data_IF_732108129625
#
_entry.id   IF_732108129625
#
_cell.length_a   1.000
_cell.length_b   1.000
_cell.length_c   1.000
_cell.angle_alpha   90.00
_cell.angle_beta   90.00
_cell.angle_gamma   90.00
#
_symmetry.space_group_name_H-M   'P 1'
#
loop_
_entity.id
_entity.type
_entity.pdbx_description
1 polymer ?
#
# COMPACT_ATOMS: atom_id res chain seq x y z
N UNK A 1 11.11 -3.33 37.51
CA UNK A 1 11.62 -2.06 37.07
C UNK A 1 11.67 -2.26 35.20
N UNK A 2 10.93 -1.47 34.47
CA UNK A 2 10.86 -2.00 33.41
C UNK A 2 11.24 -0.31 32.78
N UNK A 3 12.40 -1.11 31.72
CA UNK A 3 13.12 -0.38 31.02
C UNK A 3 12.02 0.50 29.95
N UNK A 4 12.27 1.76 30.23
CA UNK A 4 11.39 2.64 28.75
C UNK A 4 11.93 2.37 27.96
N UNK A 5 10.76 2.29 26.94
CA UNK A 5 11.03 1.93 25.34
C UNK A 5 11.49 3.82 24.56
N UNK A 6 12.26 3.74 24.26
CA UNK A 6 12.29 5.44 23.74
C UNK A 6 11.66 5.51 22.19
N UNK A 7 11.09 6.49 21.74
CA UNK A 7 10.93 6.49 20.53
C UNK A 7 12.10 6.92 19.44
N UNK A 8 11.47 6.35 18.58
CA UNK A 8 12.66 6.83 17.19
C UNK A 8 12.80 8.07 17.21
N UNK A 9 13.69 8.52 17.75
CA UNK A 9 14.56 10.00 17.16
C UNK A 9 15.15 10.19 16.08
N UNK A 10 14.45 11.21 15.04
CA UNK A 10 14.83 11.53 14.19
C UNK A 10 16.28 11.55 14.11
N UNK A 11 17.63 11.57 12.87
CA UNK A 11 18.28 12.29 12.84
C UNK A 11 18.74 13.87 12.89
N UNK A 12 19.31 14.66 13.84
CA UNK A 12 19.54 16.12 13.64
C UNK A 12 20.80 15.94 12.67
N UNK A 13 20.05 15.98 11.29
CA UNK A 13 21.03 16.91 10.91
C UNK A 13 21.17 18.71 11.28
N UNK A 14 22.61 18.80 11.48
CA UNK A 14 23.16 19.92 11.76
C UNK A 14 22.92 20.94 11.18
N UNK A 15 21.57 21.81 11.61
CA UNK A 15 21.15 23.09 10.92
C UNK A 15 22.48 24.35 11.30
N UNK A 16 22.83 24.10 9.84
CA UNK A 16 23.71 25.31 9.41
C UNK A 16 22.67 26.40 9.27
N UNK A 17 22.25 27.79 10.11
CA UNK A 17 21.74 28.82 9.90
C UNK A 17 20.08 29.03 9.17
N UNK A 18 19.40 29.50 10.49
CA UNK A 18 18.45 30.53 9.85
C UNK A 18 18.26 30.73 8.86
N UNK A 19 17.43 29.54 8.02
CA UNK A 19 16.32 29.82 7.04
C UNK A 19 14.86 28.86 7.59
N UNK A 20 13.74 29.79 7.97
CA UNK A 20 12.72 29.06 8.17
C UNK A 20 12.27 28.00 6.98
N UNK A 21 12.71 26.88 6.99
CA UNK A 21 12.24 25.75 6.17
C UNK A 21 10.76 25.25 6.00
N UNK A 22 9.64 26.13 5.49
CA UNK A 22 8.63 26.59 5.52
C UNK A 22 8.51 25.76 4.26
N UNK A 23 9.34 25.47 3.46
CA UNK A 23 8.91 24.81 1.77
C UNK A 23 9.23 23.13 2.16
N UNK A 24 8.03 22.62 1.37
CA UNK A 24 8.10 21.08 1.54
C UNK A 24 8.12 20.06 0.76
N UNK A 25 8.60 21.07 0.25
CA UNK A 25 9.74 20.21 -1.42
C UNK A 25 10.54 19.64 -1.14
N UNK A 26 11.99 20.27 -0.11
CA UNK A 26 13.16 19.51 0.43
C UNK A 26 12.84 18.16 1.87
N UNK A 27 11.36 18.57 2.37
CA UNK A 27 10.82 17.98 3.32
C UNK A 27 10.21 16.41 3.08
N UNK A 28 9.44 16.45 1.87
CA UNK A 28 9.25 14.91 1.13
C UNK A 28 10.62 14.30 0.30
N UNK A 29 11.36 15.39 -0.09
CA UNK A 29 12.36 14.57 -0.64
C UNK A 29 13.60 13.73 0.35
N UNK A 30 13.72 14.48 1.57
CA UNK A 30 14.66 14.01 2.62
C UNK A 30 13.61 12.27 3.05
N UNK A 31 12.19 12.94 3.48
CA UNK A 31 11.58 11.70 3.53
C UNK A 31 11.39 10.05 2.50
N UNK A 32 11.93 10.69 1.31
CA UNK A 32 11.53 9.32 0.36
C UNK A 32 13.21 9.17 0.37
N UNK A 33 13.50 9.44 0.33
CA UNK A 33 15.14 8.99 0.27
C UNK A 33 15.21 8.21 2.05
N UNK A 34 15.01 8.58 2.97
CA UNK A 34 14.94 7.78 4.30
C UNK A 34 14.11 6.97 4.19
N UNK A 35 13.09 6.37 3.96
CA UNK A 35 12.02 5.47 2.91
C UNK A 35 12.68 4.45 2.77
N UNK A 36 13.11 4.92 1.39
CA UNK A 36 13.95 3.57 0.51
C UNK A 36 15.30 3.38 1.06
N UNK A 37 16.01 4.24 1.60
CA UNK A 37 17.14 3.91 2.77
C UNK A 37 16.75 2.82 3.84
N UNK A 38 15.86 2.73 4.46
CA UNK A 38 15.23 1.85 5.13
C UNK A 38 14.82 0.57 4.83
N UNK A 39 14.24 0.55 3.73
CA UNK A 39 13.45 -0.52 2.78
C UNK A 39 14.90 -1.22 2.50
N UNK A 40 15.87 -0.89 2.39
CA UNK A 40 17.01 -1.63 1.34
C UNK A 40 17.75 -2.11 2.09
N UNK A 41 18.18 -1.84 3.38
CA UNK A 41 18.92 -1.79 5.04
C UNK A 41 18.36 -3.20 5.69
N UNK A 42 17.31 -3.84 5.55
CA UNK A 42 16.94 -4.85 5.79
C UNK A 42 16.20 -6.02 5.92
N UNK A 43 16.87 -6.81 5.04
CA UNK A 43 16.19 -8.17 4.23
C UNK A 43 17.06 -8.83 4.92
N UNK A 44 17.27 -9.02 6.34
CA UNK A 44 17.84 -10.35 7.20
C UNK A 44 16.81 -10.91 7.47
N UNK A 45 16.60 -12.01 5.83
CA UNK A 45 15.65 -12.95 5.88
C UNK A 45 15.83 -13.87 6.68
N UNK A 46 14.65 -14.01 7.98
CA UNK A 46 14.89 -14.84 8.43
C UNK A 46 13.83 -15.64 7.77
N UNK A 47 14.44 -16.41 7.02
CA UNK A 47 14.09 -18.15 6.41
C UNK A 47 13.40 -18.21 7.41
N UNK A 48 11.67 -18.09 7.47
CA UNK A 48 10.44 -19.11 7.64
C UNK A 48 10.25 -20.31 6.99
N UNK A 49 10.71 -21.60 7.02
CA UNK A 49 10.40 -22.72 5.80
C UNK A 49 8.61 -22.54 5.94
N UNK A 50 8.60 -22.73 4.74
CA UNK A 50 7.26 -22.93 4.26
C UNK A 50 6.22 -24.48 5.12
N UNK A 51 5.73 -23.77 6.29
CA UNK A 51 5.10 -24.49 6.97
C UNK A 51 4.38 -25.55 5.67
N UNK A 52 4.61 -27.01 5.67
CA UNK A 52 3.80 -28.00 5.07
C UNK A 52 2.52 -27.97 5.32
N UNK A 53 1.24 -27.52 4.49
CA UNK A 53 0.38 -27.41 4.62
C UNK A 53 -0.94 -26.92 5.49
N UNK A 54 -1.05 -25.97 5.82
CA UNK A 54 -2.42 -25.38 6.17
C UNK A 54 -3.28 -25.68 5.00
N UNK A 55 -3.76 -26.68 4.86
CA UNK A 55 -5.21 -26.95 4.07
C UNK A 55 -6.43 -26.07 4.60
N UNK A 56 -6.68 -24.61 3.98
CA UNK A 56 -7.70 -23.89 4.11
C UNK A 56 -7.30 -22.63 4.66
N UNK A 57 -7.79 -21.32 3.80
CA UNK A 57 -7.78 -20.36 4.22
C UNK A 57 -9.14 -20.29 4.94
N UNK A 58 -8.83 -19.30 6.06
CA UNK A 58 -10.26 -19.00 6.64
C UNK A 58 -10.79 -18.00 6.28
N UNK A 59 -10.44 -17.30 5.37
CA UNK A 59 -11.16 -16.43 4.62
C UNK A 59 -12.38 -16.51 3.68
N UNK A 60 -13.41 -16.26 4.03
CA UNK A 60 -14.57 -16.54 3.16
C UNK A 60 -14.45 -16.24 1.84
N UNK A 61 -14.81 -17.17 0.92
CA UNK A 61 -15.07 -17.13 -0.42
C UNK A 61 -16.13 -15.78 -1.10
N UNK A 62 -15.62 -15.10 -2.03
CA UNK A 62 -16.60 -13.80 -2.62
C UNK A 62 -17.54 -14.17 -3.74
N UNK A 63 -18.35 -13.58 -4.16
CA UNK A 63 -19.43 -13.74 -5.20
C UNK A 63 -18.82 -12.57 -6.37
N UNK A 64 -19.32 -12.79 -7.24
CA UNK A 64 -19.26 -11.87 -8.56
C UNK A 64 -20.21 -10.97 -7.91
N UNK A 65 -21.51 -10.46 -7.32
CA UNK A 65 -22.42 -9.61 -6.46
C UNK A 65 -21.74 -8.91 -5.51
N UNK A 66 -20.83 -9.35 -4.96
CA UNK A 66 -20.06 -8.78 -3.53
C UNK A 66 -19.22 -8.15 -4.73
N UNK A 67 -18.39 -8.71 -5.61
CA UNK A 67 -17.24 -7.80 -6.16
C UNK A 67 -17.98 -6.73 -7.27
N UNK A 68 -18.78 -6.49 -7.37
CA UNK A 68 -19.17 -5.96 -8.46
C UNK A 68 -20.16 -4.63 -7.83
N UNK A 69 -20.33 -4.98 -6.06
CA UNK A 69 -20.33 -4.26 -5.32
C UNK A 69 -19.64 -2.87 -4.95
N UNK A 70 -18.14 -3.96 -4.24
CA UNK A 70 -17.54 -2.91 -4.35
C UNK A 70 -17.04 -2.07 -5.00
N UNK A 71 -16.37 -2.91 -6.62
CA UNK A 71 -16.05 -2.24 -7.50
C UNK A 71 -17.04 -0.42 -7.84
N UNK A 72 -18.51 -0.39 -7.75
CA UNK A 72 -19.33 0.22 -7.81
C UNK A 72 -18.85 1.66 -6.79
N UNK A 73 -18.44 1.19 -5.71
CA UNK A 73 -18.32 1.98 -4.26
C UNK A 73 -16.70 2.39 -4.54
N UNK A 74 -15.64 2.00 -5.14
CA UNK A 74 -14.49 2.37 -5.30
C UNK A 74 -14.95 4.37 -5.42
N UNK A 75 -13.74 4.86 -5.54
CA UNK A 75 -14.05 6.24 -5.90
C UNK A 75 -13.58 6.72 -7.28
N UNK A 76 -14.10 7.72 -7.47
CA UNK A 76 -13.38 8.11 -9.12
C UNK A 76 -12.22 8.62 -9.17
N UNK A 77 -11.23 8.47 -9.03
CA UNK A 77 -9.88 9.00 -8.99
C UNK A 77 -9.29 8.91 -10.37
N UNK A 78 -8.39 9.86 -10.66
CA UNK A 78 -7.23 9.89 -11.81
C UNK A 78 -5.63 9.13 -11.29
N UNK A 79 -5.97 8.76 -9.62
CA UNK A 79 -4.65 8.05 -9.60
C UNK A 79 -4.92 6.58 -9.97
N UNK A 80 -3.97 5.64 -10.51
CA UNK A 80 -3.84 4.55 -10.71
C UNK A 80 -3.01 3.99 -10.22
N UNK A 81 -3.00 2.57 -10.15
CA UNK A 81 -2.03 1.54 -9.37
C UNK A 81 -0.58 1.22 -10.39
N UNK A 82 -0.41 0.06 -10.50
CA UNK A 82 0.90 -0.04 -10.91
C UNK A 82 0.58 -0.15 -12.52
N UNK A 83 -0.84 -0.93 -12.66
CA UNK A 83 -1.12 -1.58 -14.10
C UNK A 83 -1.85 -0.08 -14.71
N UNK A 84 -1.64 0.83 -14.59
CA UNK A 84 -2.25 2.67 -14.91
C UNK A 84 -3.63 2.11 -15.43
N UNK A 85 -4.27 1.43 -14.46
CA UNK A 85 -5.75 1.42 -14.60
C UNK A 85 -6.74 2.50 -14.34
N UNK A 86 -7.24 3.35 -14.67
CA UNK A 86 -8.24 4.39 -14.30
C UNK A 86 -9.33 3.46 -13.41
N UNK A 87 -9.86 4.04 -12.35
CA UNK A 87 -10.83 3.35 -11.37
C UNK A 87 -12.39 3.43 -12.07
N UNK A 88 -12.13 4.56 -13.50
CA UNK A 88 -13.50 4.60 -13.70
C UNK A 88 -13.52 3.24 -14.97
N UNK A 89 -12.36 3.31 -15.55
CA UNK A 89 -12.02 2.35 -16.46
C UNK A 89 -12.92 1.11 -15.61
N UNK A 90 -12.37 0.63 -14.56
CA UNK A 90 -12.59 -1.26 -14.16
C UNK A 90 -14.38 -0.70 -13.63
N UNK A 91 -15.02 0.27 -13.28
CA UNK A 91 -16.29 0.76 -13.09
C UNK A 91 -17.18 0.33 -14.68
N UNK A 92 -16.53 0.70 -15.64
CA UNK A 92 -17.12 0.50 -16.82
C UNK A 92 -17.67 -0.41 -17.26
N UNK A 93 -16.37 -1.12 -16.90
CA UNK A 93 -15.80 -2.97 -17.11
C UNK A 93 -16.23 -4.24 -16.40
N UNK A 94 -17.19 -2.99 -15.46
CA UNK A 94 -17.54 -3.81 -13.95
C UNK A 94 -18.60 -5.48 -14.39
N UNK A 95 -19.51 -5.21 -15.02
CA UNK A 95 -20.15 -6.75 -15.65
C UNK A 95 -19.53 -7.50 -16.26
N UNK A 96 -18.36 -7.44 -16.93
CA UNK A 96 -17.23 -8.25 -17.19
C UNK A 96 -16.44 -9.03 -15.97
N UNK A 97 -15.73 -7.84 -15.48
CA UNK A 97 -14.80 -8.02 -14.50
C UNK A 97 -15.06 -8.52 -13.29
N UNK A 98 -16.46 -8.52 -12.76
CA UNK A 98 -16.48 -8.51 -11.61
C UNK A 98 -16.68 -9.85 -11.51
N UNK A 99 -17.11 -10.92 -12.41
CA UNK A 99 -16.50 -12.56 -12.23
C UNK A 99 -15.20 -13.19 -11.86
N UNK A 100 -14.55 -12.85 -12.91
CA UNK A 100 -12.97 -13.10 -13.67
C UNK A 100 -12.12 -12.64 -12.11
N UNK A 101 -12.93 -11.40 -11.33
CA UNK A 101 -11.98 -10.85 -10.06
C UNK A 101 -12.76 -11.94 -9.27
N UNK A 102 -14.05 -12.19 -9.30
CA UNK A 102 -14.37 -13.10 -7.94
C UNK A 102 -13.63 -14.49 -8.46
N UNK A 103 -13.60 -15.05 -9.65
CA UNK A 103 -12.62 -16.48 -9.69
C UNK A 103 -11.52 -15.63 -9.11
N UNK A 104 -10.86 -15.40 -9.36
CA UNK A 104 -9.13 -14.73 -8.99
C UNK A 104 -9.00 -14.67 -7.42
N UNK A 105 -9.90 -14.17 -6.75
CA UNK A 105 -9.93 -14.13 -5.09
C UNK A 105 -10.15 -15.50 -4.59
N UNK A 106 -10.92 -16.00 -5.22
CA UNK A 106 -11.65 -17.19 -4.51
C UNK A 106 -10.63 -18.28 -5.25
N UNK A 107 -9.98 -18.71 -6.11
CA UNK A 107 -8.66 -19.48 -6.38
C UNK A 107 -7.57 -19.11 -5.09
N UNK A 108 -7.37 -17.73 -5.23
CA UNK A 108 -6.39 -17.12 -4.65
C UNK A 108 -6.83 -17.75 -3.18
N UNK A 109 -7.80 -17.41 -2.29
CA UNK A 109 -8.25 -18.34 -0.88
C UNK A 109 -8.20 -19.87 -1.05
N UNK A 110 -8.54 -20.11 -1.88
CA UNK A 110 -8.57 -21.60 -2.09
C UNK A 110 -7.37 -22.36 -1.83
N UNK A 111 -6.38 -21.88 -3.10
CA UNK A 111 -4.60 -22.18 -3.09
C UNK A 111 -3.88 -21.89 -1.99
N UNK A 112 -4.29 -20.51 -1.51
CA UNK A 112 -3.30 -19.83 -0.54
C UNK A 112 -1.80 -19.30 -1.44
N UNK A 113 -2.62 -19.19 -2.82
CA UNK A 113 -1.34 -18.78 -3.89
C UNK A 113 -2.00 -17.53 -4.49
N UNK A 114 -0.79 -15.91 -4.11
CA UNK A 114 -1.80 -14.73 -4.73
C UNK A 114 -0.61 -14.36 -6.21
N UNK A 115 -1.18 -13.85 -7.06
CA UNK A 115 -0.71 -13.26 -7.76
C UNK A 115 0.88 -12.10 -7.32
N UNK A 116 2.01 -12.33 -8.39
CA UNK A 116 3.53 -11.37 -7.83
C UNK A 116 2.96 -10.33 -8.08
N UNK A 117 2.19 -9.51 -8.74
CA UNK A 117 2.03 -8.31 -8.94
C UNK A 117 0.83 -7.88 -7.88
N UNK A 118 0.10 -8.71 -7.20
CA UNK A 118 -0.18 -8.21 -6.18
C UNK A 118 0.45 -7.71 -4.90
N UNK A 119 1.87 -8.09 -4.87
CA UNK A 119 2.67 -7.49 -3.71
C UNK A 119 3.24 -6.48 -3.39
N UNK A 120 3.21 -5.83 -5.06
CA UNK A 120 4.25 -4.73 -5.39
C UNK A 120 2.83 -3.57 -4.39
N UNK A 121 3.44 -2.41 -4.09
CA UNK A 121 3.08 -1.09 -3.72
C UNK A 121 3.93 -0.24 -3.79
N UNK A 122 3.38 0.80 -4.20
CA UNK A 122 3.98 2.07 -5.14
C UNK A 122 3.80 3.37 -4.01
N UNK A 123 4.82 3.31 -3.17
CA UNK A 123 4.72 4.69 -2.59
C UNK A 123 4.43 5.85 -3.02
N UNK A 124 4.28 6.81 -3.31
CA UNK A 124 4.33 8.53 -3.82
C UNK A 124 3.53 9.02 -3.07
N UNK A 125 4.55 10.16 -2.28
CA UNK A 125 4.28 10.95 -1.18
C UNK A 125 2.99 12.08 -1.97
N UNK A 126 2.53 12.41 -1.04
CA UNK A 126 1.45 13.43 -1.77
C UNK A 126 0.91 14.70 -0.25
N UNK A 127 1.81 15.78 -1.16
CA UNK A 127 1.86 17.00 -0.18
C UNK A 127 1.01 17.22 0.36
N UNK A 128 -0.04 17.40 1.80
CA UNK A 128 -1.06 18.07 2.26
C UNK A 128 -0.98 19.20 2.21
N UNK A 129 -1.96 20.48 0.96
CA UNK A 129 -2.07 21.53 1.17
C UNK A 129 -2.22 21.98 2.45
N UNK A 130 -1.74 23.28 2.94
CA UNK A 130 -1.95 23.72 4.43
C UNK A 130 -3.66 24.14 4.48
N UNK A 131 -4.09 23.94 5.80
CA UNK A 131 -5.60 23.53 5.90
C UNK A 131 -6.31 24.96 5.09
N UNK A 132 -7.57 24.97 4.60
CA UNK A 132 -8.43 26.43 4.28
C UNK A 132 -8.83 26.32 5.78
N UNK A 133 -8.23 27.44 6.18
CA UNK A 133 -8.73 27.94 7.59
C UNK A 133 -10.05 28.55 6.57
N UNK A 134 -11.34 27.82 7.26
CA UNK A 134 -12.34 28.49 7.01
C UNK A 134 -13.01 28.60 8.82
#
# INVERSE_FOLDING_TARGET
HIKGHQPARLPNEKVSEGSSLKDSEPIAEAFNHFLRKSMSSNTSSTYIPPSENVNGSILKLTSQNEVALVISLLKPSHSTGADNIPTSAVKYSSSILARQISDLINRSFSTCIYPSCFKISNSIPIFKRKGSIN
#
